data_IF_434374175113
#
_entry.id   IF_434374175113
#
_cell.length_a   1.000
_cell.length_b   1.000
_cell.length_c   1.000
_cell.angle_alpha   90.00
_cell.angle_beta   90.00
_cell.angle_gamma   90.00
#
_symmetry.space_group_name_H-M   'P 1'
#
loop_
_entity.id
_entity.type
_entity.pdbx_description
1 polymer ?
#
# COMPACT_ATOMS: atom_id res chain seq x y z
N UNK A 1 -17.30 8.30 -11.83
CA UNK A 1 -18.62 7.59 -10.61
C UNK A 1 -18.09 8.11 -9.24
N UNK A 2 -18.77 8.86 -8.95
CA UNK A 2 -18.52 9.33 -7.59
C UNK A 2 -18.61 8.36 -6.23
N UNK A 3 -17.55 8.49 -5.46
CA UNK A 3 -17.56 6.95 -4.50
C UNK A 3 -18.66 7.28 -3.19
N UNK A 4 -19.29 6.08 -2.72
CA UNK A 4 -19.68 6.26 -1.20
C UNK A 4 -18.78 7.29 -0.80
N UNK A 5 -19.56 7.73 0.87
CA UNK A 5 -18.47 8.17 1.89
C UNK A 5 -18.07 6.89 2.32
N UNK A 6 -18.70 5.83 2.67
CA UNK A 6 -17.99 4.57 3.12
C UNK A 6 -16.81 4.49 2.01
N UNK A 7 -17.09 4.50 0.60
CA UNK A 7 -15.47 3.74 -0.08
C UNK A 7 -14.69 4.65 0.03
N UNK A 8 -14.92 5.80 0.31
CA UNK A 8 -14.18 7.11 0.14
C UNK A 8 -13.35 7.00 1.89
N UNK A 9 -13.74 6.65 2.62
CA UNK A 9 -13.53 6.67 3.88
C UNK A 9 -12.25 5.16 4.19
N UNK A 10 -12.39 4.16 3.17
CA UNK A 10 -11.35 3.09 3.15
C UNK A 10 -10.21 3.71 2.35
N UNK A 11 -10.49 4.35 1.37
CA UNK A 11 -9.73 4.73 0.45
C UNK A 11 -8.30 5.93 1.08
N UNK A 12 -9.22 6.88 2.03
CA UNK A 12 -8.65 7.68 3.09
C UNK A 12 -7.67 6.81 3.66
N UNK A 13 -7.89 5.69 4.24
CA UNK A 13 -7.01 5.05 5.31
C UNK A 13 -5.99 4.50 4.34
N UNK A 14 -6.05 3.69 3.39
CA UNK A 14 -5.56 2.98 2.51
C UNK A 14 -4.30 3.47 1.48
N UNK A 15 -4.67 4.92 1.23
CA UNK A 15 -4.00 5.81 0.71
C UNK A 15 -2.81 6.02 0.48
N UNK A 16 -2.16 6.14 1.89
CA UNK A 16 -0.37 6.87 1.62
C UNK A 16 0.51 5.49 2.55
N UNK A 17 -0.20 4.61 3.08
CA UNK A 17 0.57 2.91 3.03
C UNK A 17 0.73 2.27 1.70
N UNK A 18 -0.52 2.30 0.82
CA UNK A 18 -0.76 1.84 -0.25
C UNK A 18 0.56 2.06 -1.51
N UNK A 19 0.37 3.56 -1.37
CA UNK A 19 1.48 4.15 -2.23
C UNK A 19 3.30 3.19 -1.64
N UNK A 20 3.54 3.36 -0.68
CA UNK A 20 4.85 2.68 0.35
C UNK A 20 4.91 1.43 -0.36
N UNK A 21 3.91 0.57 -0.04
CA UNK A 21 3.92 -0.67 -0.50
C UNK A 21 4.15 -0.56 -2.06
N UNK A 22 4.11 0.04 -2.66
CA UNK A 22 4.22 0.52 -4.59
C UNK A 22 5.08 1.05 -4.52
N UNK A 23 6.07 1.24 -3.77
CA UNK A 23 7.11 2.27 -4.08
C UNK A 23 8.08 1.15 -3.67
N UNK A 24 8.33 0.46 -2.33
CA UNK A 24 8.80 -0.70 -2.35
C UNK A 24 8.85 -2.06 -3.36
N UNK A 25 7.48 -2.06 -3.40
CA UNK A 25 7.53 -2.90 -4.84
C UNK A 25 8.69 -2.82 -5.89
N UNK A 26 8.13 -1.41 -6.41
CA UNK A 26 8.77 -0.68 -7.69
C UNK A 26 10.39 -0.68 -7.31
N UNK A 27 10.84 -0.35 -6.04
CA UNK A 27 12.30 -0.08 -6.33
C UNK A 27 12.92 -1.79 -5.99
N UNK A 28 12.16 -2.78 -5.48
CA UNK A 28 12.60 -4.37 -5.45
C UNK A 28 12.24 -5.30 -6.64
N UNK A 29 11.00 -5.93 -6.55
CA UNK A 29 11.13 -6.83 -7.86
C UNK A 29 10.50 -6.61 -8.85
N UNK A 30 9.00 -5.93 -8.63
CA UNK A 30 7.95 -5.18 -9.58
C UNK A 30 8.40 -4.51 -10.68
N UNK A 31 9.67 -4.49 -10.90
CA UNK A 31 10.24 -4.03 -12.44
C UNK A 31 10.60 -5.61 -13.35
N UNK A 32 10.49 -6.91 -12.72
CA UNK A 32 10.69 -8.13 -13.72
C UNK A 32 9.38 -8.45 -13.75
N UNK A 33 10.02 -9.51 -14.82
CA UNK A 33 9.20 -10.28 -15.96
C UNK A 33 7.95 -11.11 -14.34
N UNK A 34 7.16 -11.50 -14.49
CA UNK A 34 6.55 -12.57 -13.79
C UNK A 34 5.47 -13.57 -14.21
N UNK A 35 5.26 -14.46 -13.42
CA UNK A 35 3.76 -15.78 -13.81
C UNK A 35 3.41 -15.56 -12.36
N UNK A 36 1.65 -15.98 -12.43
CA UNK A 36 1.22 -16.51 -11.98
C UNK A 36 0.08 -17.53 -11.81
N UNK A 37 0.32 -18.57 -10.65
CA UNK A 37 -0.80 -19.81 -10.57
C UNK A 37 -1.46 -19.58 -9.60
N UNK A 38 -2.74 -18.87 -9.38
CA UNK A 38 -4.10 -19.13 -9.03
C UNK A 38 -4.59 -20.06 -8.07
N UNK A 39 -4.33 -21.16 -8.46
CA UNK A 39 -4.85 -22.21 -7.63
C UNK A 39 -3.70 -22.83 -6.53
N UNK A 40 -2.68 -22.26 -6.96
CA UNK A 40 -1.75 -22.44 -5.18
C UNK A 40 -1.07 -21.33 -4.95
N UNK A 41 -1.63 -20.01 -5.31
CA UNK A 41 -1.93 -18.72 -4.79
C UNK A 41 -0.56 -18.32 -5.33
N UNK A 42 0.11 -18.49 -6.02
CA UNK A 42 1.83 -18.30 -6.00
C UNK A 42 1.69 -17.20 -6.91
N UNK A 43 2.68 -15.93 -6.69
CA UNK A 43 3.13 -15.44 -7.47
C UNK A 43 4.60 -15.09 -7.66
N UNK A 44 5.25 -15.01 -8.86
CA UNK A 44 6.49 -15.11 -8.83
C UNK A 44 7.01 -13.68 -10.13
N UNK A 45 7.70 -12.85 -9.59
CA UNK A 45 8.55 -12.03 -9.71
C UNK A 45 10.34 -12.54 -10.53
N UNK A 46 9.99 -13.05 -12.05
CA UNK A 46 11.39 -13.15 -12.58
C UNK A 46 12.78 -12.34 -12.17
N UNK A 47 12.69 -12.13 -11.09
CA UNK A 47 14.38 -11.33 -10.45
C UNK A 47 15.13 -12.13 -9.72
N UNK A 48 16.38 -11.66 -9.69
CA UNK A 48 17.60 -12.37 -9.39
C UNK A 48 18.28 -12.16 -7.89
N UNK A 49 17.76 -13.06 -7.27
CA UNK A 49 17.76 -14.78 -7.30
C UNK A 49 15.88 -14.55 -7.33
N UNK A 50 14.99 -15.30 -7.91
CA UNK A 50 13.35 -15.30 -7.77
C UNK A 50 12.85 -14.51 -6.99
N UNK A 51 11.94 -13.74 -6.77
CA UNK A 51 10.99 -13.70 -5.97
C UNK A 51 9.73 -14.24 -5.72
N UNK A 52 9.22 -15.27 -4.65
CA UNK A 52 7.87 -15.58 -4.74
C UNK A 52 6.89 -14.91 -3.81
N UNK A 53 6.04 -14.70 -4.03
CA UNK A 53 4.99 -14.28 -2.69
C UNK A 53 3.51 -14.91 -3.31
N UNK A 54 2.43 -14.89 -1.82
CA UNK A 54 1.42 -15.08 -2.13
C UNK A 54 0.58 -14.19 -2.37
N UNK A 55 -0.78 -14.95 -3.61
CA UNK A 55 -1.76 -14.01 -4.10
C UNK A 55 -2.97 -14.11 -3.66
N UNK A 56 -3.88 -13.33 -3.49
CA UNK A 56 -5.46 -13.43 -3.74
C UNK A 56 -5.77 -12.46 -4.87
N UNK A 57 -6.90 -13.04 -5.13
CA UNK A 57 -7.46 -12.64 -6.79
C UNK A 57 -8.52 -11.94 -6.25
N UNK A 58 -8.40 -10.73 -6.14
CA UNK A 58 -9.39 -9.33 -6.03
C UNK A 58 -10.88 -9.13 -7.00
N UNK A 59 -10.65 -9.22 -8.19
CA UNK A 59 -11.25 -8.62 -9.34
C UNK A 59 -10.03 -8.53 -10.64
N UNK A 60 -11.42 -8.62 -11.51
CA UNK A 60 -10.86 -7.99 -12.94
C UNK A 60 -11.52 -6.58 -13.29
N UNK A 61 -10.65 -5.88 -13.97
CA UNK A 61 -11.29 -4.75 -15.10
C UNK A 61 -11.15 -4.65 -16.61
N UNK A 62 -12.29 -5.06 -16.94
CA UNK A 62 -12.43 -4.79 -18.57
C UNK A 62 -12.99 -3.89 -18.97
N UNK A 63 -12.44 -2.85 -19.73
CA UNK A 63 -13.26 -1.64 -20.63
C UNK A 63 -13.56 -2.43 -21.45
N UNK A 64 -13.60 -3.40 -22.08
CA UNK A 64 -14.33 -4.10 -23.42
C UNK A 64 -15.94 -4.83 -22.85
N UNK A 65 -15.58 -5.18 -21.64
CA UNK A 65 -17.05 -5.56 -20.88
C UNK A 65 -17.67 -4.67 -20.12
N UNK A 66 -16.78 -3.58 -20.12
CA UNK A 66 -17.19 -1.69 -19.02
C UNK A 66 -17.86 -2.22 -17.58
N UNK A 67 -17.10 -2.98 -17.21
CA UNK A 67 -17.11 -3.46 -15.84
C UNK A 67 -15.94 -4.00 -15.28
N UNK A 68 -15.35 -3.30 -13.84
CA UNK A 68 -14.97 -4.20 -12.49
C UNK A 68 -15.93 -5.23 -12.29
N UNK A 69 -15.02 -6.63 -12.79
CA UNK A 69 -15.94 -7.68 -11.78
C UNK A 69 -14.91 -8.23 -10.63
N UNK A 70 -15.63 -8.30 -9.19
CA UNK A 70 -15.61 -8.86 -8.28
C UNK A 70 -14.65 -10.56 -7.97
N UNK A 71 -13.56 -10.71 -7.93
CA UNK A 71 -13.21 -12.05 -7.77
C UNK A 71 -14.62 -13.13 -6.96
N UNK A 72 -15.08 -12.65 -6.04
CA UNK A 72 -16.03 -13.41 -4.92
C UNK A 72 -17.16 -14.22 -6.23
N UNK A 73 -17.39 -13.26 -7.53
CA UNK A 73 -18.25 -13.68 -8.04
C UNK A 73 -17.87 -15.08 -8.81
N UNK A 74 -17.08 -15.55 -9.02
CA UNK A 74 -15.71 -16.94 -9.28
C UNK A 74 -16.21 -16.77 -10.32
N UNK A 75 -16.34 -16.51 -11.58
CA UNK A 75 -16.77 -16.61 -13.20
C UNK A 75 -16.19 -17.80 -13.68
N UNK A 76 -15.15 -17.49 -13.50
CA UNK A 76 -13.60 -17.98 -14.03
C UNK A 76 -13.56 -19.98 -13.17
N UNK A 77 -13.99 -20.07 -12.27
CA UNK A 77 -14.51 -21.30 -11.24
C UNK A 77 -12.86 -21.71 -10.59
N UNK A 78 -12.00 -20.58 -9.94
CA UNK A 78 -11.11 -20.38 -8.90
C UNK A 78 -11.00 -21.44 -7.54
N UNK A 79 -10.38 -22.15 -7.31
CA UNK A 79 -10.34 -22.65 -6.18
C UNK A 79 -10.67 -21.54 -4.77
N UNK A 80 -11.37 -21.88 -3.78
CA UNK A 80 -12.06 -20.98 -2.78
C UNK A 80 -10.96 -20.04 -2.15
N UNK A 81 -9.78 -20.58 -1.97
CA UNK A 81 -8.57 -19.71 -1.78
C UNK A 81 -8.42 -18.95 -1.89
N UNK A 82 -7.90 -18.66 -3.24
CA UNK A 82 -7.88 -17.80 -3.80
C UNK A 82 -8.85 -16.37 -3.80
N UNK A 83 -10.12 -16.43 -3.66
CA UNK A 83 -11.36 -15.55 -3.77
C UNK A 83 -11.91 -15.33 -2.56
N UNK A 84 -11.35 -16.02 -1.31
CA UNK A 84 -11.55 -15.86 0.23
C UNK A 84 -11.56 -14.28 0.31
N UNK A 85 -10.53 -13.74 0.24
CA UNK A 85 -10.30 -12.00 0.23
C UNK A 85 -11.39 -11.43 0.06
N UNK A 86 -11.80 -11.57 -1.53
CA UNK A 86 -13.01 -10.70 -1.89
C UNK A 86 -14.09 -11.02 -1.57
N UNK A 87 -14.50 -12.19 -1.14
CA UNK A 87 -15.39 -12.07 -0.15
C UNK A 87 -15.83 -11.51 1.36
N UNK A 88 -14.81 -12.07 1.92
CA UNK A 88 -14.48 -11.07 3.06
C UNK A 88 -14.45 -9.43 3.05
N UNK A 89 -14.79 -8.73 1.78
CA UNK A 89 -14.47 -7.46 1.10
C UNK A 89 -15.97 -7.24 1.05
N UNK A 90 -16.64 -8.45 0.30
CA UNK A 90 -18.07 -8.08 0.26
C UNK A 90 -18.91 -8.16 1.67
N UNK A 91 -18.78 -9.37 2.75
CA UNK A 91 -19.06 -9.22 3.84
C UNK A 91 -18.88 -7.95 4.67
N UNK A 92 -17.87 -7.35 4.73
CA UNK A 92 -17.23 -5.85 4.89
C UNK A 92 -18.60 -4.96 4.39
N UNK A 93 -18.63 -4.90 3.12
CA UNK A 93 -19.43 -3.96 2.80
C UNK A 93 -21.03 -4.01 2.95
N UNK A 94 -21.36 -5.73 3.22
CA UNK A 94 -22.81 -5.44 3.37
C UNK A 94 -23.15 -5.31 5.08
N UNK A 95 -22.28 -5.43 5.62
CA UNK A 95 -22.13 -4.79 7.34
C UNK A 95 -22.04 -3.86 7.34
N UNK A 96 -21.25 -2.73 6.77
CA UNK A 96 -21.33 -1.40 6.45
C UNK A 96 -22.22 -0.47 5.33
N UNK A 97 -22.73 -1.30 4.86
CA UNK A 97 -23.61 -0.61 3.83
C UNK A 97 -22.76 0.26 2.94
N UNK A 98 -22.07 -0.07 2.33
CA UNK A 98 -20.95 -0.11 0.86
C UNK A 98 -21.66 -0.67 0.24
N UNK A 99 -21.95 0.32 -1.25
CA UNK A 99 -22.60 -0.72 -2.55
C UNK A 99 -21.44 -1.06 -3.15
N UNK A 100 -20.39 -0.65 -3.41
CA UNK A 100 -19.59 -0.70 -3.94
C UNK A 100 -18.16 -1.90 -4.09
N UNK A 101 -18.76 -2.63 -3.30
CA UNK A 101 -18.19 -3.95 -2.33
C UNK A 101 -19.07 -4.73 -2.11
N UNK A 102 -20.32 -4.33 -2.61
CA UNK A 102 -21.71 -5.93 -2.57
C UNK A 102 -21.69 -5.95 -4.30
N UNK A 103 -21.55 -4.96 -5.24
CA UNK A 103 -22.27 -5.27 -6.33
C UNK A 103 -20.92 -5.55 -6.66
N UNK A 104 -21.47 -7.52 -7.45
CA UNK A 104 -20.77 -7.85 -8.26
C UNK A 104 -20.18 -7.42 -9.44
N UNK A 105 -20.58 -6.50 -9.95
CA UNK A 105 -20.00 -5.79 -11.18
C UNK A 105 -20.22 -4.77 -10.79
N UNK A 106 -19.25 -3.07 -11.00
CA UNK A 106 -19.41 -1.78 -10.95
C UNK A 106 -18.82 -1.56 -12.57
N UNK A 107 -19.84 -0.82 -13.00
CA UNK A 107 -19.87 -0.25 -14.21
C UNK A 107 -18.71 0.67 -14.42
N UNK A 108 -17.46 0.58 -15.66
CA UNK A 108 -16.36 1.04 -16.04
C UNK A 108 -16.97 1.82 -17.85
N UNK A 109 -16.18 3.06 -17.64
CA UNK A 109 -16.18 3.79 -18.72
C UNK A 109 -14.42 3.37 -19.20
N UNK A 110 -14.76 3.76 -20.50
CA UNK A 110 -13.04 3.45 -21.15
C UNK A 110 -11.95 4.15 -20.34
N UNK A 111 -12.35 5.84 -20.26
CA UNK A 111 -11.49 6.87 -19.48
C UNK A 111 -10.89 6.56 -18.09
N UNK A 112 -12.22 6.26 -17.09
CA UNK A 112 -11.74 5.78 -15.46
C UNK A 112 -11.80 4.50 -15.19
N UNK A 113 -11.29 3.59 -16.44
CA UNK A 113 -11.61 1.80 -15.93
C UNK A 113 -10.30 1.76 -14.95
N UNK A 114 -9.25 2.29 -14.94
CA UNK A 114 -7.81 2.27 -14.27
C UNK A 114 -8.06 2.88 -12.95
N UNK A 115 -8.79 4.35 -12.57
CA UNK A 115 -8.84 5.18 -11.75
C UNK A 115 -9.91 3.99 -10.63
N UNK A 116 -11.44 3.78 -11.24
CA UNK A 116 -11.92 3.04 -10.26
C UNK A 116 -11.92 1.46 -9.83
N UNK A 117 -10.47 0.85 -10.57
CA UNK A 117 -10.33 -0.64 -10.42
C UNK A 117 -9.23 0.00 -9.16
N UNK A 118 -8.76 1.02 -9.30
CA UNK A 118 -7.47 1.57 -7.74
C UNK A 118 -8.19 1.44 -6.91
N UNK A 119 -9.30 2.72 -6.86
CA UNK A 119 -9.90 3.13 -5.99
C UNK A 119 -10.42 1.69 -5.16
N UNK A 120 -11.23 1.18 -5.69
CA UNK A 120 -11.98 -0.20 -5.00
C UNK A 120 -10.12 -1.16 -4.70
N UNK A 121 -9.42 -1.39 -5.32
CA UNK A 121 -8.08 -2.33 -4.53
C UNK A 121 -7.52 -1.28 -3.15
N UNK A 122 -7.87 0.02 -3.60
CA UNK A 122 -7.38 1.11 -1.97
C UNK A 122 -8.23 0.71 -1.23
N UNK A 123 -9.63 0.58 -1.16
CA UNK A 123 -10.54 0.15 -0.37
C UNK A 123 -9.95 -1.62 0.44
N UNK A 124 -9.92 -2.33 -0.59
CA UNK A 124 -9.95 -3.38 -0.54
C UNK A 124 -8.83 -3.49 0.37
N UNK A 125 -7.87 -3.11 0.36
CA UNK A 125 -6.41 -2.69 1.30
C UNK A 125 -6.72 -2.69 2.44
N UNK A 126 -7.86 -1.20 2.83
CA UNK A 126 -8.35 -0.94 4.28
C UNK A 126 -9.02 -1.95 4.86
N UNK A 127 -9.91 -2.89 4.16
CA UNK A 127 -10.32 -3.77 4.80
C UNK A 127 -9.74 -5.54 5.42
N UNK A 128 -8.71 -5.83 4.32
CA UNK A 128 -8.20 -6.84 4.52
C UNK A 128 -6.58 -6.48 4.97
N UNK A 129 -5.80 -5.40 5.25
CA UNK A 129 -4.67 -5.72 5.58
C UNK A 129 -3.51 -5.73 4.73
N UNK A 130 -4.09 -5.98 3.69
CA UNK A 130 -2.78 -6.35 2.79
C UNK A 130 -2.83 -5.15 1.98
N UNK A 131 -1.77 -4.41 2.18
CA UNK A 131 -1.41 -3.46 1.11
C UNK A 131 -0.33 -3.41 -0.19
N UNK A 132 0.24 -4.08 -0.52
CA UNK A 132 1.13 -4.72 -2.01
C UNK A 132 -0.09 -5.23 -2.44
N UNK A 133 -0.34 -4.80 -4.11
CA UNK A 133 -0.92 -5.27 -5.13
C UNK A 133 0.24 -5.49 -6.56
N UNK A 134 -0.47 -6.05 -7.55
CA UNK A 134 -0.19 -6.33 -8.79
C UNK A 134 -1.48 -6.33 -9.52
N UNK A 135 -1.32 -5.33 -10.57
CA UNK A 135 -2.34 -5.07 -11.75
C UNK A 135 -1.57 -5.70 -13.18
N UNK A 136 -1.86 -7.02 -13.75
CA UNK A 136 -1.23 -7.60 -15.09
C UNK A 136 -2.41 -7.82 -16.40
N UNK A 137 -2.03 -7.49 -17.20
CA UNK A 137 -3.03 -7.63 -18.32
C UNK A 137 -3.15 -9.53 -18.58
N UNK A 138 -4.73 -9.94 -18.97
CA UNK A 138 -4.59 -11.15 -19.07
C UNK A 138 -5.04 -11.12 -20.43
N UNK A 139 -4.73 -10.19 -21.31
CA UNK A 139 -5.26 -10.60 -23.10
C UNK A 139 -5.97 -9.44 -23.25
N UNK A 140 -6.34 -8.83 -23.92
CA UNK A 140 -7.32 -7.28 -24.31
C UNK A 140 -6.95 -6.03 -23.85
N UNK A 141 -7.70 -5.61 -23.42
CA UNK A 141 -7.86 -4.27 -22.54
C UNK A 141 -7.91 -4.74 -21.24
N UNK A 142 -8.63 -6.00 -20.94
CA UNK A 142 -8.90 -6.50 -19.31
C UNK A 142 -7.03 -6.81 -18.57
N UNK A 143 -7.64 -6.41 -17.58
CA UNK A 143 -6.66 -5.92 -15.99
C UNK A 143 -7.13 -6.92 -14.81
N UNK A 144 -6.25 -7.49 -14.67
CA UNK A 144 -6.48 -8.60 -13.48
C UNK A 144 -5.77 -7.98 -12.46
N UNK A 145 -6.43 -7.90 -10.85
CA UNK A 145 -5.91 -6.71 -10.08
C UNK A 145 -5.75 -8.04 -8.55
N UNK A 146 -4.13 -8.51 -8.09
CA UNK A 146 -4.33 -9.09 -7.04
C UNK A 146 -3.69 -8.25 -5.97
N UNK A 147 -4.28 -8.94 -4.59
CA UNK A 147 -3.36 -8.78 -3.24
C UNK A 147 -2.27 -9.69 -3.04
N UNK A 148 -0.92 -8.82 -2.60
CA UNK A 148 -0.01 -9.88 -2.91
C UNK A 148 0.94 -9.45 -1.20
N UNK A 149 1.38 -11.00 -0.61
CA UNK A 149 1.68 -10.85 0.58
C UNK A 149 3.10 -11.54 0.52
N UNK A 150 3.88 -10.95 1.45
CA UNK A 150 5.03 -12.29 1.84
C UNK A 150 6.19 -11.25 1.88
N UNK A 151 7.63 -11.52 2.12
CA UNK A 151 8.63 -10.91 3.08
C UNK A 151 9.65 -9.90 2.36
N UNK A 152 9.16 -10.42 1.02
CA UNK A 152 9.87 -9.12 -0.24
C UNK A 152 9.12 -8.14 -0.37
N UNK A 153 7.69 -7.82 -0.16
CA UNK A 153 6.70 -6.59 -0.03
C UNK A 153 6.84 -6.09 1.26
N UNK A 154 7.49 -6.45 2.14
CA UNK A 154 7.34 -5.93 4.17
C UNK A 154 8.12 -4.57 3.71
N UNK A 155 7.88 -3.41 4.20
CA UNK A 155 8.39 -2.29 4.11
C UNK A 155 9.06 -2.47 5.34
N UNK A 156 10.51 -1.43 4.93
CA UNK A 156 11.49 -1.43 6.36
C UNK A 156 11.06 -0.23 7.58
N UNK A 157 12.25 -0.22 8.17
CA UNK A 157 11.36 0.76 9.45
C UNK A 157 11.33 2.23 8.64
N UNK A 158 10.11 2.71 8.91
CA UNK A 158 10.02 4.50 8.34
C UNK A 158 11.11 5.38 8.65
N UNK A 159 10.98 6.15 7.23
CA UNK A 159 12.05 6.69 7.25
C UNK A 159 11.89 8.46 6.96
N UNK A 160 12.12 9.48 7.22
CA UNK A 160 11.69 10.91 7.22
C UNK A 160 12.26 10.58 5.89
N UNK A 161 13.26 10.49 4.87
CA UNK A 161 13.49 11.20 3.53
C UNK A 161 12.74 10.20 2.45
N UNK A 162 11.34 9.09 3.25
CA UNK A 162 10.55 8.44 2.19
C UNK A 162 8.91 8.83 2.67
N UNK A 163 8.69 9.29 4.03
CA UNK A 163 7.29 9.66 3.93
C UNK A 163 7.17 11.06 2.80
N UNK A 164 7.86 11.89 2.52
CA UNK A 164 7.12 12.97 1.74
C UNK A 164 7.64 12.57 0.32
N UNK A 165 7.94 11.81 -0.28
CA UNK A 165 7.86 10.89 -1.59
C UNK A 165 6.36 9.99 -1.74
N UNK A 166 6.28 9.51 -0.48
CA UNK A 166 5.09 8.81 -0.69
C UNK A 166 3.82 9.60 -0.57
N UNK A 167 3.79 10.79 0.32
CA UNK A 167 2.81 11.84 0.34
C UNK A 167 2.56 11.80 -0.96
N UNK A 168 3.53 13.48 -1.78
CA UNK A 168 3.43 13.89 -2.85
C UNK A 168 2.75 12.58 -3.85
N UNK A 169 3.63 11.49 -3.95
CA UNK A 169 3.24 10.61 -4.84
C UNK A 169 1.56 9.86 -4.99
N UNK A 170 1.44 10.04 -3.58
CA UNK A 170 -0.02 9.83 -3.43
C UNK A 170 -1.23 10.86 -3.55
N UNK A 171 -0.73 12.05 -3.39
CA UNK A 171 -1.66 13.22 -3.74
C UNK A 171 -1.83 13.80 -5.42
N UNK A 172 -0.52 13.13 -6.15
CA UNK A 172 -0.36 13.35 -7.33
C UNK A 172 -1.39 12.41 -8.27
N UNK A 173 -1.89 11.11 -7.08
CA UNK A 173 -3.15 10.45 -7.86
C UNK A 173 -4.29 10.86 -7.73
N UNK A 174 -4.86 11.69 -6.87
CA UNK A 174 -5.41 12.51 -6.85
C UNK A 174 -7.26 11.69 -6.05
N UNK A 175 -6.63 10.18 -5.49
CA UNK A 175 -7.44 9.82 -5.06
C UNK A 175 -7.83 10.00 -3.39
N UNK A 176 -7.33 11.16 -2.89
CA UNK A 176 -7.89 11.45 -1.21
C UNK A 176 -8.92 12.53 -1.61
N UNK A 177 -9.41 12.47 -0.46
CA UNK A 177 -10.72 13.59 -0.12
C UNK A 177 -10.47 13.89 1.04
N UNK A 178 -10.09 13.04 2.07
CA UNK A 178 -9.42 13.64 3.51
C UNK A 178 -7.75 13.26 3.59
N UNK A 179 -6.99 14.49 3.62
CA UNK A 179 -5.55 14.02 3.78
C UNK A 179 -5.23 14.02 5.25
N UNK A 180 -6.13 14.62 6.39
CA UNK A 180 -5.63 14.54 7.69
C UNK A 180 -6.02 13.09 8.01
N UNK A 181 -7.22 12.59 7.80
CA UNK A 181 -7.49 11.06 7.77
C UNK A 181 -6.65 9.93 7.36
N UNK A 182 -6.06 10.36 5.70
CA UNK A 182 -4.92 9.40 5.36
C UNK A 182 -3.61 9.40 6.27
N UNK A 183 -3.34 10.83 6.59
CA UNK A 183 -2.07 10.45 7.59
C UNK A 183 -2.24 10.07 9.25
N UNK A 184 -3.39 10.23 9.38
CA UNK A 184 -3.71 9.44 10.60
C UNK A 184 -3.74 8.45 10.49
N UNK A 185 -4.07 7.16 9.84
CA UNK A 185 -3.98 5.80 9.33
C UNK A 185 -2.70 5.68 9.25
N UNK A 186 -2.30 6.36 8.31
CA UNK A 186 -0.58 5.80 7.85
C UNK A 186 0.10 5.77 8.90
N UNK A 187 0.37 7.13 10.08
CA UNK A 187 0.64 6.66 11.30
C UNK A 187 0.62 5.80 12.13
N UNK A 188 -0.27 5.63 12.08
CA UNK A 188 -1.22 4.43 13.02
C UNK A 188 -0.47 3.61 12.49
N UNK A 189 -0.46 2.88 10.91
CA UNK A 189 -0.29 1.38 10.71
C UNK A 189 1.10 1.35 10.45
N UNK A 190 2.04 2.27 10.72
CA UNK A 190 3.65 2.16 10.37
C UNK A 190 4.17 2.18 11.71
N UNK A 191 3.63 2.55 12.82
CA UNK A 191 3.91 3.01 14.23
C UNK A 191 4.47 4.13 14.16
N UNK A 192 4.30 4.98 13.97
CA UNK A 192 5.08 6.67 13.71
C UNK A 192 4.23 7.29 14.97
N UNK A 193 4.94 7.83 15.35
CA UNK A 193 4.42 8.47 16.76
C UNK A 193 4.00 9.75 15.66
N UNK A 194 2.53 10.57 16.64
CA UNK A 194 2.60 11.88 16.10
C UNK A 194 2.21 12.38 17.05
N UNK A 195 2.33 13.86 16.70
CA UNK A 195 2.51 15.03 17.48
C UNK A 195 1.34 15.97 16.90
N UNK A 196 0.71 16.48 17.60
CA UNK A 196 -0.06 17.77 16.38
C UNK A 196 0.35 18.94 17.36
N UNK A 197 0.84 20.06 16.93
CA UNK A 197 1.26 21.24 17.55
C UNK A 197 0.16 21.99 17.47
N UNK A 198 -0.36 22.07 16.28
CA UNK A 198 -1.74 22.81 16.35
C UNK A 198 -2.57 21.93 15.44
N UNK A 199 -3.97 22.61 14.87
CA UNK A 199 -5.03 21.81 13.84
C UNK A 199 -4.32 21.62 12.90
N UNK A 200 -3.59 22.55 12.12
CA UNK A 200 -2.89 22.59 10.98
C UNK A 200 -1.73 21.91 10.82
N UNK A 201 -1.20 21.79 11.74
CA UNK A 201 0.28 21.26 12.12
C UNK A 201 0.82 20.44 12.84
N UNK A 202 1.15 18.67 12.01
CA UNK A 202 1.33 17.93 12.62
C UNK A 202 3.03 17.42 12.58
N UNK A 203 3.45 16.60 13.38
CA UNK A 203 4.70 16.35 13.09
C UNK A 203 4.58 14.46 13.13
N UNK A 204 5.38 14.47 12.78
CA UNK A 204 5.59 12.34 12.50
C UNK A 204 7.05 12.25 13.01
N UNK A 205 7.21 11.53 13.87
CA UNK A 205 8.64 11.35 13.87
C UNK A 205 8.93 9.65 13.68
N UNK A 206 10.06 9.49 12.77
CA UNK A 206 10.68 8.48 12.58
C UNK A 206 11.54 7.85 13.58
N UNK A 207 12.41 6.63 12.99
CA UNK A 207 13.66 6.38 13.62
C UNK A 207 14.82 7.50 12.90
N UNK A 208 14.53 7.81 12.02
CA UNK A 208 15.74 8.48 11.18
C UNK A 208 15.68 10.07 11.52
N UNK A 209 14.47 10.60 12.13
CA UNK A 209 14.20 11.84 12.37
C UNK A 209 12.69 12.58 12.60
N UNK A 210 12.69 13.43 12.63
CA UNK A 210 10.81 14.14 12.60
C UNK A 210 10.77 15.20 11.33
N UNK A 211 9.33 15.11 10.55
CA UNK A 211 8.74 15.84 9.61
C UNK A 211 7.28 16.06 9.97
N UNK A 212 7.37 17.58 9.62
CA UNK A 212 6.42 18.55 10.16
C UNK A 212 5.51 18.58 8.56
N UNK A 213 4.38 18.63 8.91
CA UNK A 213 3.45 19.03 8.04
C UNK A 213 2.48 19.62 7.99
N UNK A 214 2.39 20.66 7.31
CA UNK A 214 1.68 21.66 7.50
C UNK A 214 0.16 21.45 6.78
N UNK A 215 -1.12 21.68 7.40
CA UNK A 215 -2.27 22.25 6.40
C UNK A 215 -2.90 22.66 5.93
N UNK A 216 -3.51 23.07 5.05
CA UNK A 216 -4.13 24.91 4.35
C UNK A 216 -5.60 24.68 5.18
N UNK A 217 -6.35 25.64 5.27
CA UNK A 217 -7.38 26.29 5.79
C UNK A 217 -8.71 24.81 5.38
N UNK A 218 -8.54 24.57 4.27
CA UNK A 218 -9.58 23.22 3.95
C UNK A 218 -9.05 22.01 3.73
N UNK A 219 -7.91 21.68 4.71
CA UNK A 219 -7.43 20.45 5.15
C UNK A 219 -6.85 19.66 4.30
N UNK A 220 -6.28 20.47 3.52
CA UNK A 220 -4.62 19.75 2.21
C UNK A 220 -3.74 19.94 3.14
N UNK A 221 -2.15 19.14 2.60
CA UNK A 221 -1.04 19.02 2.81
C UNK A 221 -0.73 20.34 1.79
N UNK A 222 -0.41 20.98 2.59
CA UNK A 222 0.25 22.60 2.08
C UNK A 222 1.70 22.68 1.40
N UNK A 223 2.26 21.85 2.89
CA UNK A 223 3.71 22.07 3.12
C UNK A 223 4.35 20.67 4.13
N UNK A 224 5.78 20.41 3.39
CA UNK A 224 6.28 19.41 4.42
C UNK A 224 7.73 19.94 4.96
N UNK A 225 8.34 20.04 6.03
CA UNK A 225 9.49 20.71 6.57
C UNK A 225 10.14 19.11 7.09
N UNK A 226 11.50 18.78 6.54
CA UNK A 226 11.81 17.64 6.98
C UNK A 226 13.00 18.47 8.03
N UNK A 227 12.87 17.37 9.27
CA UNK A 227 13.90 17.65 10.64
C UNK A 227 14.92 16.40 11.31
N UNK A 228 15.76 16.40 9.58
CA UNK A 228 16.24 14.80 10.30
C UNK A 228 17.34 15.17 11.27
N UNK A 229 17.14 14.49 12.29
CA UNK A 229 18.42 14.08 13.20
C UNK A 229 19.38 13.39 12.53
N UNK A 230 20.81 13.93 13.08
CA UNK A 230 21.78 13.29 12.59
C UNK A 230 21.98 12.00 13.00
N UNK A 231 22.36 10.67 12.52
CA UNK A 231 22.62 9.54 13.08
C UNK A 231 23.68 9.34 14.06
N UNK A 232 22.56 9.17 15.63
CA UNK A 232 23.90 8.74 16.88
C UNK A 232 24.82 7.73 16.33
N UNK A 233 26.05 8.27 16.13
CA UNK A 233 27.16 7.25 15.79
C UNK A 233 27.08 6.29 16.76
N UNK A 234 27.33 5.30 16.46
CA UNK A 234 27.52 3.73 16.98
C UNK A 234 28.27 3.98 17.89
N UNK A 235 27.88 3.06 19.28
CA UNK A 235 28.98 3.28 20.08
C UNK A 235 30.55 2.88 19.40
N UNK A 236 31.34 2.88 20.00
CA UNK A 236 32.58 3.09 19.97
C UNK A 236 33.15 1.87 20.22
N UNK A 237 33.46 0.42 19.39
CA UNK A 237 33.78 -0.60 19.94
C UNK A 237 34.96 -0.47 20.56
N UNK A 238 35.02 -0.91 21.78
CA UNK A 238 36.71 -0.65 22.54
C UNK A 238 37.39 -1.61 21.62
N UNK A 239 39.12 -0.88 20.54
CA UNK A 239 39.52 -1.24 20.31
C UNK A 239 40.15 -2.05 21.70
N UNK A 240 40.45 -3.54 22.01
CA UNK A 240 40.81 -4.45 22.89
C UNK A 240 42.37 -4.04 22.85
N UNK A 241 43.49 -3.60 23.63
CA UNK A 241 44.51 -3.16 24.13
C UNK A 241 45.00 -4.27 24.03
N UNK A 242 45.74 -4.87 22.66
CA UNK A 242 46.89 -6.10 23.04
C UNK A 242 47.30 -6.64 24.55
N UNK A 243 47.04 -7.45 25.11
CA UNK A 243 48.26 -8.03 26.42
C UNK A 243 49.27 -8.24 25.34
N UNK A 244 50.11 -7.12 25.85
CA UNK A 244 51.66 -7.36 25.79
C UNK A 244 52.46 -8.15 26.53
N UNK A 245 52.13 -9.91 26.03
CA UNK A 245 52.80 -10.84 26.61
C UNK A 245 54.12 -10.94 27.36
N UNK A 246 54.33 -10.50 28.29
CA UNK A 246 55.62 -10.60 29.53
C UNK A 246 55.84 -12.53 29.11
N UNK A 247 56.88 -12.71 28.04
CA UNK A 247 58.37 -13.65 28.59
C UNK A 247 59.89 -12.71 28.05
N UNK A 248 60.17 -12.73 28.36
CA UNK A 248 61.47 -13.61 29.74
C UNK A 248 61.99 -14.66 29.21
N UNK A 249 63.27 -13.36 29.34
CA UNK A 249 64.57 -14.68 29.69
C UNK A 249 65.28 -13.57 30.41
#
# INVERSE_FOLDING_TARGET
MESSSGLQDLIDRAAFLSTEHQQELLDGPGQAAWDVDLPSQSFVFHSDPPTTLSCDFLGSASPEAGSWLWGWENVNGFPDGVIALAGTIRDYGEANGIPELTSAQIPLDDDTAIDIAHRLTLAAKSVSGKYAHYSGPTGGRTRVWLLLEGPAVALADPSVIRIPRVITETLDQGVLFDSRKALQSYALLRGLDTRWETDNLAHLVAPDGEIAIEFDDIGRISRMNLHAERPTPAPEVPTRRGIRGLFGR
#
